data_IF_355554095574
#
_entry.id   IF_355554095574
#
_cell.length_a   1.000
_cell.length_b   1.000
_cell.length_c   1.000
_cell.angle_alpha   90.00
_cell.angle_beta   90.00
_cell.angle_gamma   90.00
#
_symmetry.space_group_name_H-M   'P 1'
#
loop_
_entity.id
_entity.type
_entity.pdbx_description
1 polymer ?
#
# COMPACT_ATOMS: atom_id res chain seq x y z
N UNK A 1 -40.44 -10.10 5.17
CA UNK A 1 -39.29 -9.06 5.78
C UNK A 1 -37.78 -10.44 6.19
N UNK A 2 -36.59 -9.88 5.17
CA UNK A 2 -35.39 -11.01 5.66
C UNK A 2 -34.94 -10.46 7.40
N UNK A 3 -34.84 -11.73 8.44
CA UNK A 3 -35.10 -11.55 9.80
C UNK A 3 -33.27 -11.58 9.99
N UNK A 4 -32.59 -12.01 9.19
CA UNK A 4 -30.85 -12.46 8.97
C UNK A 4 -30.62 -11.82 7.97
N UNK A 5 -29.08 -11.51 7.99
CA UNK A 5 -28.13 -11.51 7.09
C UNK A 5 -27.64 -12.58 5.85
N UNK A 6 -27.58 -13.96 6.33
CA UNK A 6 -27.60 -14.74 5.88
C UNK A 6 -28.94 -14.98 5.45
N UNK A 7 -29.95 -14.90 5.65
CA UNK A 7 -31.36 -15.44 4.24
C UNK A 7 -31.29 -14.79 3.44
N UNK A 8 -30.95 -13.42 3.42
CA UNK A 8 -30.45 -12.19 2.72
C UNK A 8 -29.18 -12.93 1.75
N UNK A 9 -28.74 -13.15 1.80
CA UNK A 9 -27.63 -14.24 0.82
C UNK A 9 -28.39 -15.37 0.40
N UNK A 10 -28.72 -16.12 0.91
CA UNK A 10 -29.62 -17.10 0.40
C UNK A 10 -30.38 -16.99 -0.45
N UNK A 11 -31.30 -15.58 -0.17
CA UNK A 11 -32.28 -15.37 -1.31
C UNK A 11 -31.39 -15.04 -2.28
N UNK A 12 -30.67 -14.10 -2.47
CA UNK A 12 -29.49 -13.77 -3.52
C UNK A 12 -28.48 -14.84 -4.59
N UNK A 13 -28.54 -15.92 -3.54
CA UNK A 13 -27.79 -17.16 -4.21
C UNK A 13 -29.49 -17.65 -5.16
N UNK A 14 -30.90 -17.86 -4.51
CA UNK A 14 -31.77 -17.95 -4.99
C UNK A 14 -31.86 -17.47 -6.29
N UNK A 15 -31.84 -16.13 -6.56
CA UNK A 15 -31.95 -15.47 -7.58
C UNK A 15 -30.83 -15.62 -8.60
N UNK A 16 -29.80 -16.22 -8.40
CA UNK A 16 -29.04 -16.61 -9.36
C UNK A 16 -27.60 -15.89 -9.58
N UNK A 17 -27.48 -14.81 -7.91
CA UNK A 17 -26.55 -14.08 -7.94
C UNK A 17 -25.26 -14.67 -7.39
N UNK A 18 -23.78 -14.40 -7.58
CA UNK A 18 -22.88 -15.31 -7.01
C UNK A 18 -22.95 -14.63 -5.92
N UNK A 19 -23.05 -15.24 -4.51
CA UNK A 19 -21.84 -14.79 -3.58
C UNK A 19 -21.16 -14.72 -3.23
N UNK A 20 -20.40 -14.56 -1.76
CA UNK A 20 -18.71 -14.58 -1.52
C UNK A 20 -19.15 -16.68 -0.93
N UNK A 21 -18.14 -17.68 -1.35
CA UNK A 21 -17.70 -18.62 -1.30
C UNK A 21 -17.31 -18.88 0.41
N UNK A 22 -17.59 -19.90 0.98
CA UNK A 22 -17.40 -20.10 2.57
C UNK A 22 -17.98 -19.52 3.52
N UNK A 23 -18.49 -18.67 3.44
CA UNK A 23 -19.15 -17.65 4.34
C UNK A 23 -20.17 -19.11 5.22
N UNK A 24 -19.69 -18.78 6.45
CA UNK A 24 -20.55 -19.36 7.39
C UNK A 24 -21.11 -18.36 8.81
N UNK A 25 -22.00 -19.28 9.37
CA UNK A 25 -22.66 -18.68 10.84
C UNK A 25 -21.80 -18.91 11.64
N UNK A 26 -21.14 -18.28 12.98
CA UNK A 26 -20.73 -18.49 13.88
C UNK A 26 -21.91 -18.13 15.01
N UNK A 27 -21.10 -18.89 16.13
CA UNK A 27 -22.12 -18.51 17.48
C UNK A 27 -21.28 -17.75 18.25
N UNK A 28 -19.87 -17.87 18.47
CA UNK A 28 -19.17 -17.06 19.08
C UNK A 28 -17.97 -16.51 18.51
N UNK A 29 -17.08 -15.44 19.30
CA UNK A 29 -15.78 -14.39 18.64
C UNK A 29 -14.97 -15.50 18.69
N UNK A 30 -14.91 -16.34 19.22
CA UNK A 30 -13.77 -17.24 19.38
C UNK A 30 -14.13 -18.64 18.23
N UNK A 31 -15.13 -18.80 17.81
CA UNK A 31 -15.41 -19.25 16.43
C UNK A 31 -15.11 -18.56 15.03
N UNK A 32 -15.36 -17.26 15.29
CA UNK A 32 -15.19 -16.27 14.59
C UNK A 32 -13.79 -16.26 13.92
N UNK A 33 -13.09 -16.12 15.17
CA UNK A 33 -11.68 -15.89 15.00
C UNK A 33 -10.85 -17.11 14.76
N UNK A 34 -11.47 -18.18 14.69
CA UNK A 34 -10.87 -19.61 14.57
C UNK A 34 -11.39 -19.79 12.88
N UNK A 35 -12.44 -19.68 12.67
CA UNK A 35 -12.42 -18.67 11.05
C UNK A 35 -11.74 -18.11 10.12
N UNK A 36 -11.47 -16.95 10.98
CA UNK A 36 -10.63 -16.04 10.48
C UNK A 36 -9.15 -16.76 9.61
N UNK A 37 -8.19 -17.26 11.01
CA UNK A 37 -7.23 -17.65 10.82
C UNK A 37 -7.24 -19.00 9.94
N UNK A 38 -8.30 -19.34 9.53
CA UNK A 38 -8.59 -20.32 8.86
C UNK A 38 -8.41 -20.04 6.87
N UNK A 39 -9.15 -19.08 7.04
CA UNK A 39 -9.38 -18.26 5.70
C UNK A 39 -8.19 -17.76 5.20
N UNK A 40 -7.01 -17.58 6.30
CA UNK A 40 -5.84 -16.72 6.48
C UNK A 40 -5.14 -17.86 5.76
N UNK A 41 -4.87 -19.20 5.88
CA UNK A 41 -4.22 -19.98 5.63
C UNK A 41 -4.57 -20.81 4.13
N UNK A 42 -6.02 -20.78 3.69
CA UNK A 42 -6.71 -21.04 2.24
C UNK A 42 -6.65 -20.07 1.31
N UNK A 43 -6.48 -18.73 1.65
CA UNK A 43 -6.44 -17.43 0.61
C UNK A 43 -5.79 -18.16 -0.71
N UNK A 44 -4.16 -18.55 -0.59
CA UNK A 44 -3.54 -19.20 -1.70
C UNK A 44 -4.06 -19.72 -2.40
N UNK A 45 -4.97 -20.79 -2.18
CA UNK A 45 -5.81 -21.44 -2.85
C UNK A 45 -7.21 -21.30 -3.05
N UNK A 46 -7.48 -19.85 -3.18
CA UNK A 46 -9.13 -19.28 -3.69
C UNK A 46 -8.48 -19.05 -5.07
N UNK A 47 -9.13 -18.94 -5.68
CA UNK A 47 -9.22 -19.04 -7.39
C UNK A 47 -9.06 -17.17 -7.54
N UNK A 48 -8.67 -16.70 -6.88
CA UNK A 48 -9.20 -15.06 -7.08
C UNK A 48 -8.15 -14.43 -5.25
N UNK A 49 -7.41 -12.99 -5.38
CA UNK A 49 -7.38 -12.78 -4.25
C UNK A 49 -8.00 -12.07 -3.14
N UNK A 50 -7.70 -12.28 -2.33
CA UNK A 50 -8.41 -11.72 -0.81
C UNK A 50 -7.42 -11.38 0.24
N UNK A 51 -8.04 -10.07 0.63
CA UNK A 51 -6.99 -9.01 1.47
C UNK A 51 -7.92 -8.86 2.83
N UNK A 52 -8.87 -9.84 3.31
CA UNK A 52 -9.57 -10.09 4.80
C UNK A 52 -10.57 -11.29 4.68
N UNK A 53 -11.26 -10.91 6.03
CA UNK A 53 -12.52 -11.41 5.88
C UNK A 53 -13.51 -10.21 6.47
N UNK A 54 -14.61 -10.13 6.30
CA UNK A 54 -16.00 -9.25 7.04
C UNK A 54 -16.82 -10.28 7.82
N UNK A 55 -16.53 -9.77 9.64
CA UNK A 55 -17.02 -10.57 10.05
C UNK A 55 -18.59 -9.12 10.65
N UNK A 56 -20.19 -9.91 10.19
CA UNK A 56 -20.90 -8.97 10.15
C UNK A 56 -22.01 -9.46 11.02
N UNK A 57 -22.75 -8.95 12.03
CA UNK A 57 -23.57 -9.14 12.56
C UNK A 57 -25.03 -9.51 12.25
N UNK A 58 -26.00 -11.06 12.77
CA UNK A 58 -26.46 -11.28 11.35
C UNK A 58 -27.40 -11.17 11.42
N UNK A 59 -28.27 -10.90 13.06
CA UNK A 59 -29.90 -10.53 13.02
C UNK A 59 -29.65 -9.12 12.67
N UNK A 60 -30.69 -8.69 11.54
CA UNK A 60 -31.02 -7.25 10.84
C UNK A 60 -31.97 -6.26 12.10
N UNK A 61 -32.33 -6.66 12.87
CA UNK A 61 -32.56 -6.51 13.96
C UNK A 61 -31.62 -5.36 15.12
N UNK A 62 -30.50 -6.46 15.40
CA UNK A 62 -29.42 -5.82 15.66
C UNK A 62 -28.97 -4.77 14.89
N UNK A 63 -28.54 -5.35 13.70
CA UNK A 63 -27.74 -3.75 13.01
C UNK A 63 -28.73 -2.86 12.90
N UNK A 64 -29.92 -2.59 12.89
CA UNK A 64 -30.77 -1.39 13.20
C UNK A 64 -30.22 -0.82 14.25
N UNK A 65 -30.27 -1.34 15.66
CA UNK A 65 -30.14 -0.87 16.32
C UNK A 65 -28.34 -0.32 16.56
N UNK A 66 -27.33 -1.15 15.94
CA UNK A 66 -26.29 -0.79 16.14
C UNK A 66 -25.45 0.74 15.10
N UNK A 67 -26.60 0.55 13.72
CA UNK A 67 -26.65 1.75 12.85
C UNK A 67 -25.38 1.80 12.44
N UNK A 68 -25.16 2.64 11.96
CA UNK A 68 -24.00 3.36 11.14
C UNK A 68 -23.43 4.80 11.20
N UNK A 69 -22.19 4.96 11.22
CA UNK A 69 -21.45 6.26 11.39
C UNK A 69 -21.81 6.58 9.95
N UNK A 70 -21.43 8.05 9.91
CA UNK A 70 -21.82 8.75 8.49
C UNK A 70 -21.22 8.25 6.98
N UNK A 71 -20.08 6.70 7.24
CA UNK A 71 -19.79 6.33 5.81
C UNK A 71 -19.74 4.67 6.52
N UNK A 72 -19.49 4.16 7.21
CA UNK A 72 -20.01 2.77 7.86
C UNK A 72 -20.37 1.86 8.66
N UNK A 73 -20.83 1.38 8.20
CA UNK A 73 -22.21 0.26 9.27
C UNK A 73 -21.02 -0.26 10.74
N UNK A 74 -21.80 0.06 12.09
CA UNK A 74 -21.05 -0.31 13.05
C UNK A 74 -21.26 -1.74 13.10
N UNK A 75 -22.29 -2.17 12.63
CA UNK A 75 -22.34 -4.06 12.77
C UNK A 75 -21.64 -5.43 11.75
N UNK A 76 -20.61 -4.42 11.19
CA UNK A 76 -19.69 -5.04 9.75
C UNK A 76 -18.40 -4.47 10.85
N UNK A 77 -17.37 -5.33 10.72
CA UNK A 77 -15.78 -5.53 10.67
C UNK A 77 -15.21 -6.22 9.92
N UNK A 78 -14.26 -5.39 9.07
CA UNK A 78 -13.01 -5.93 8.21
C UNK A 78 -11.67 -6.49 9.04
N UNK A 79 -11.23 -7.51 8.83
CA UNK A 79 -10.13 -8.30 9.65
C UNK A 79 -9.24 -7.97 8.00
N UNK A 80 -8.49 -7.40 8.05
CA UNK A 80 -7.17 -7.53 7.19
C UNK A 80 -6.23 -8.51 7.28
N UNK A 81 -5.62 -9.47 6.85
CA UNK A 81 -4.63 -10.29 6.42
C UNK A 81 -3.47 -9.73 6.70
N UNK A 82 -2.19 -10.00 7.36
CA UNK A 82 -1.20 -9.47 7.00
C UNK A 82 -0.92 -9.11 6.00
N UNK A 83 -0.11 -7.94 5.42
CA UNK A 83 0.08 -8.05 4.35
C UNK A 83 1.74 -9.00 4.08
N UNK A 84 1.51 -9.86 2.87
CA UNK A 84 2.66 -10.50 2.48
C UNK A 84 4.06 -9.43 2.17
N UNK A 85 4.96 -10.41 2.68
CA UNK A 85 6.37 -9.46 2.90
C UNK A 85 7.01 -10.26 1.88
N UNK A 86 8.32 -9.26 0.83
CA UNK A 86 9.51 -10.21 0.48
C UNK A 86 10.22 -10.05 0.85
N UNK A 87 11.73 -10.93 0.53
CA UNK A 87 13.11 -10.16 0.57
C UNK A 87 13.87 -10.03 -0.28
N UNK A 88 14.31 -8.93 -0.99
CA UNK A 88 15.19 -8.51 -2.21
C UNK A 88 16.59 -7.57 -1.81
N UNK A 89 16.99 -7.23 -2.65
CA UNK A 89 18.30 -6.53 -2.92
C UNK A 89 17.89 -4.99 -3.47
N UNK A 90 18.17 -4.65 -2.74
CA UNK A 90 18.20 -2.67 -3.11
C UNK A 90 19.45 -2.46 -4.32
N UNK A 91 18.83 -2.38 -5.22
CA UNK A 91 20.46 -1.98 -6.12
C UNK A 91 20.59 -0.73 -6.61
N UNK A 92 19.96 -0.01 -6.55
CA UNK A 92 19.90 1.42 -6.72
C UNK A 92 18.84 2.52 -6.07
N UNK A 93 18.89 3.52 -5.91
CA UNK A 93 18.28 4.36 -5.87
C UNK A 93 17.64 5.50 -6.60
N UNK A 94 16.78 5.79 -7.16
CA UNK A 94 16.74 6.89 -8.50
C UNK A 94 15.40 7.66 -7.72
N UNK A 95 15.72 8.97 -8.00
CA UNK A 95 14.81 10.12 -7.56
C UNK A 95 13.80 10.37 -9.19
N UNK A 96 12.72 10.19 -8.42
CA UNK A 96 10.96 10.39 -9.26
C UNK A 96 10.51 12.10 -9.45
N UNK A 97 10.81 12.93 -9.92
CA UNK A 97 10.37 14.51 -9.98
C UNK A 97 8.37 14.32 -10.61
N UNK A 98 7.60 14.75 -9.83
CA UNK A 98 6.60 14.80 -9.27
C UNK A 98 5.82 15.98 -10.43
N UNK A 99 4.81 16.32 -10.81
CA UNK A 99 4.44 17.15 -11.55
C UNK A 99 4.23 18.59 -10.81
N UNK A 100 4.32 18.76 -9.41
CA UNK A 100 4.45 19.98 -8.55
C UNK A 100 5.70 20.00 -8.18
N UNK A 101 6.93 19.45 -8.81
CA UNK A 101 8.33 19.52 -8.76
C UNK A 101 9.04 18.95 -7.59
N UNK A 102 7.91 18.11 -6.37
CA UNK A 102 8.30 17.16 -5.60
C UNK A 102 9.50 15.96 -6.11
N UNK A 103 10.34 16.07 -5.44
CA UNK A 103 11.83 14.66 -5.47
C UNK A 103 11.07 13.99 -4.16
N UNK A 104 10.88 12.37 -5.36
CA UNK A 104 10.67 11.26 -4.81
C UNK A 104 11.47 10.34 -4.66
N UNK A 105 12.01 9.38 -3.32
CA UNK A 105 13.26 8.66 -4.02
C UNK A 105 12.76 7.46 -3.90
N UNK A 106 13.15 6.78 -5.04
CA UNK A 106 12.29 5.15 -5.85
C UNK A 106 13.36 4.12 -5.32
N UNK A 107 13.28 3.35 -4.71
CA UNK A 107 14.34 1.96 -4.74
C UNK A 107 14.30 0.99 -6.08
N UNK A 108 15.61 0.90 -6.56
CA UNK A 108 15.95 0.36 -7.49
C UNK A 108 15.84 -1.41 -6.87
N UNK A 109 14.95 -2.27 -7.26
CA UNK A 109 15.04 -3.67 -6.72
C UNK A 109 15.40 -4.20 -7.10
N UNK A 110 15.94 -5.47 -7.11
CA UNK A 110 16.11 -7.15 -7.74
C UNK A 110 14.47 -7.69 -7.82
N UNK A 111 14.30 -8.24 -9.28
CA UNK A 111 12.71 -8.67 -9.22
C UNK A 111 12.39 -9.59 -8.30
N UNK A 112 11.51 -9.56 -7.57
CA UNK A 112 10.83 -10.20 -6.82
C UNK A 112 9.04 -10.78 -6.79
N UNK A 113 8.75 -11.90 -6.66
CA UNK A 113 7.49 -12.16 -6.33
C UNK A 113 6.65 -11.21 -5.47
N UNK A 114 5.47 -11.23 -5.43
CA UNK A 114 4.75 -10.29 -3.94
C UNK A 114 3.48 -10.25 -4.74
N UNK A 115 2.67 -10.90 -3.68
CA UNK A 115 1.36 -10.52 -3.80
C UNK A 115 0.53 -10.68 -5.35
N UNK A 116 1.52 -12.40 -6.15
CA UNK A 116 0.59 -12.11 -7.57
C UNK A 116 1.79 -11.32 -8.49
N UNK A 117 2.31 -10.40 -8.18
CA UNK A 117 2.96 -9.69 -9.27
C UNK A 117 4.69 -9.64 -8.93
N UNK A 118 5.36 -9.17 -10.10
CA UNK A 118 7.00 -9.09 -9.84
C UNK A 118 7.15 -7.28 -9.88
N UNK A 119 7.74 -7.25 -8.44
CA UNK A 119 7.94 -5.64 -8.58
C UNK A 119 9.33 -5.85 -8.34
N UNK A 120 9.68 -4.78 -8.95
CA UNK A 120 11.49 -4.52 -9.48
C UNK A 120 11.39 -2.82 -8.63
N UNK A 121 10.55 -1.77 -8.10
CA UNK A 121 10.51 -0.84 -7.68
C UNK A 121 9.56 -0.73 -6.69
N UNK A 122 10.28 0.39 -5.58
CA UNK A 122 9.35 0.12 -3.93
C UNK A 122 9.70 2.07 -4.16
N UNK A 123 8.23 2.38 -3.25
CA UNK A 123 8.86 3.48 -2.59
C UNK A 123 9.68 4.10 -1.26
N UNK A 124 10.15 5.36 -1.71
CA UNK A 124 11.08 5.62 -0.16
C UNK A 124 10.58 6.44 0.55
N UNK A 125 9.11 7.02 -0.46
CA UNK A 125 8.24 8.21 0.72
C UNK A 125 9.22 9.49 0.27
N UNK A 126 10.31 9.69 0.99
CA UNK A 126 11.21 10.67 1.12
C UNK A 126 12.74 10.58 1.64
N UNK A 127 13.58 11.60 2.09
CA UNK A 127 14.71 11.26 2.66
C UNK A 127 14.96 11.33 4.12
N UNK A 128 13.99 11.82 5.20
CA UNK A 128 13.88 11.71 6.13
C UNK A 128 13.35 9.93 6.33
N UNK A 129 12.52 9.24 5.78
CA UNK A 129 12.38 7.97 5.70
C UNK A 129 13.88 7.18 5.60
N UNK A 130 14.25 7.44 4.14
CA UNK A 130 15.57 6.86 4.09
C UNK A 130 16.62 6.87 5.72
N UNK A 131 16.62 7.89 5.79
CA UNK A 131 17.62 8.42 7.05
C UNK A 131 17.26 7.70 8.36
N UNK A 132 15.96 7.42 8.82
CA UNK A 132 15.35 6.89 9.89
C UNK A 132 15.21 5.38 9.80
N UNK A 133 15.43 4.36 8.63
CA UNK A 133 15.77 3.48 8.67
C UNK A 133 16.66 2.70 8.19
N UNK A 134 17.84 3.76 8.09
CA UNK A 134 19.16 3.88 7.90
C UNK A 134 19.54 2.81 6.12
N UNK A 135 18.59 3.11 5.07
CA UNK A 135 18.76 2.65 3.82
C UNK A 135 19.71 2.86 3.46
N UNK A 136 20.54 2.08 2.95
CA UNK A 136 21.57 2.21 2.11
C UNK A 136 21.79 1.47 0.46
N UNK A 137 22.21 1.68 -0.27
CA UNK A 137 22.66 0.93 -1.29
C UNK A 137 23.16 0.18 -1.10
N UNK A 138 22.65 -1.78 -1.96
CA UNK A 138 23.59 -2.22 -1.55
C UNK A 138 22.74 -3.30 -0.02
N UNK A 139 21.86 -3.19 0.47
CA UNK A 139 21.14 -3.24 1.46
C UNK A 139 20.29 -4.64 0.85
N UNK A 140 20.19 -5.48 1.94
CA UNK A 140 18.98 -6.60 2.02
C UNK A 140 17.39 -5.85 2.38
N UNK A 141 16.73 -6.17 1.99
CA UNK A 141 15.56 -5.12 2.47
C UNK A 141 14.14 -5.98 2.25
N UNK A 142 13.63 -6.07 3.23
CA UNK A 142 12.41 -6.53 3.23
C UNK A 142 10.96 -5.17 3.05
N UNK A 143 10.23 -5.93 2.05
CA UNK A 143 9.07 -5.14 1.29
C UNK A 143 7.84 -5.84 1.36
N UNK A 144 6.64 -4.89 1.51
CA UNK A 144 5.41 -4.92 1.49
C UNK A 144 4.48 -4.20 0.23
N UNK A 145 3.06 -3.96 0.16
CA UNK A 145 2.39 -3.97 -0.58
C UNK A 145 1.51 -2.61 0.46
N UNK A 146 1.68 -1.73 0.68
CA UNK A 146 1.01 -0.88 1.50
C UNK A 146 -0.75 -0.82 0.57
N UNK A 147 -1.48 -1.06 1.63
CA UNK A 147 -3.00 -1.54 1.12
C UNK A 147 -3.40 -2.32 -0.01
N UNK A 148 -2.29 -3.09 -0.02
CA UNK A 148 -2.29 -4.27 -1.52
C UNK A 148 -1.76 -3.58 -2.69
N UNK A 149 -1.55 -2.28 -2.87
CA UNK A 149 -1.33 -1.58 -4.11
C UNK A 149 0.00 -1.47 -4.37
N UNK A 150 0.83 -0.38 -3.55
CA UNK A 150 1.67 0.41 -3.73
C UNK A 150 2.73 -0.48 -2.70
N UNK A 151 4.10 -0.90 -3.35
CA UNK A 151 4.88 -1.24 -2.96
C UNK A 151 5.81 -0.50 -1.52
N UNK A 152 6.71 -0.66 -0.83
CA UNK A 152 7.45 0.07 0.05
C UNK A 152 8.45 -0.83 1.13
N UNK A 153 9.30 -0.43 1.09
CA UNK A 153 10.22 -0.93 1.70
C UNK A 153 10.02 -0.54 3.41
N UNK A 154 9.55 -1.93 3.91
CA UNK A 154 9.68 -1.93 5.44
C UNK A 154 10.27 -1.69 6.15
N UNK A 155 11.48 -2.34 6.27
CA UNK A 155 12.80 -2.67 6.94
C UNK A 155 14.49 -3.38 6.00
N UNK A 156 15.56 -2.71 6.73
CA UNK A 156 16.45 -3.06 6.12
C UNK A 156 16.96 -4.50 6.78
N UNK A 157 17.37 -5.71 6.60
CA UNK A 157 18.06 -6.17 7.44
C UNK A 157 19.23 -6.50 7.61
N UNK A 158 19.35 -5.43 8.35
CA UNK A 158 21.12 -5.25 8.72
C UNK A 158 22.08 -6.20 9.32
N UNK A 159 21.34 -7.23 9.75
CA UNK A 159 21.76 -8.71 10.23
C UNK A 159 23.00 -9.01 8.63
N UNK A 160 22.50 -8.85 7.38
CA UNK A 160 22.75 -9.29 5.95
C UNK A 160 24.34 -8.07 5.31
N UNK A 161 24.13 -7.15 5.99
CA UNK A 161 24.82 -6.52 5.27
C UNK A 161 26.63 -6.64 5.36
N UNK A 162 27.33 -6.46 4.42
CA UNK A 162 28.53 -6.74 3.57
C UNK A 162 29.42 -5.50 4.46
N UNK A 163 29.52 -4.61 4.63
CA UNK A 163 29.67 -3.37 4.72
C UNK A 163 30.24 -2.50 3.25
N UNK A 164 29.93 -2.88 2.19
CA UNK A 164 29.87 -2.23 1.03
C UNK A 164 28.49 -1.31 0.88
N UNK A 165 27.81 -1.59 1.27
CA UNK A 165 26.71 -0.91 1.44
C UNK A 165 26.75 0.77 1.36
N UNK A 166 26.25 1.66 0.19
CA UNK A 166 26.73 2.84 0.06
C UNK A 166 25.45 4.16 1.05
N UNK A 167 25.67 4.79 1.33
CA UNK A 167 24.43 5.96 1.90
C UNK A 167 24.15 6.79 0.60
N UNK A 168 22.76 7.06 0.78
CA UNK A 168 22.14 8.02 -0.25
C UNK A 168 21.84 9.50 0.11
N UNK A 169 22.56 10.17 -0.99
CA UNK A 169 22.26 11.21 -0.33
C UNK A 169 21.22 12.22 -1.32
N UNK A 170 20.13 13.13 -1.24
CA UNK A 170 19.27 13.92 -2.13
C UNK A 170 20.63 14.46 -3.23
N UNK A 171 20.21 14.52 -4.26
CA UNK A 171 20.92 15.80 -5.36
C UNK A 171 20.74 16.87 -4.71
N UNK A 172 21.45 18.45 -4.76
CA UNK A 172 21.63 19.30 -4.75
C UNK A 172 20.27 19.94 -5.79
N UNK A 173 20.55 19.25 -7.40
CA UNK A 173 20.05 19.89 -8.30
C UNK A 173 18.88 18.49 -8.38
N UNK A 174 18.15 19.54 -9.78
CA UNK A 174 16.73 18.33 -9.82
C UNK A 174 17.13 17.73 -11.01
N UNK A 175 17.02 16.42 -11.16
CA UNK A 175 17.94 15.33 -12.19
C UNK A 175 16.91 15.64 -13.55
N UNK A 176 15.93 16.14 -13.68
CA UNK A 176 15.27 16.71 -14.82
C UNK A 176 15.37 18.23 -15.20
N UNK A 177 15.79 19.61 -14.83
CA UNK A 177 15.68 20.53 -15.10
C UNK A 177 17.35 21.31 -14.83
N UNK A 178 17.72 20.20 -13.53
CA UNK A 178 19.42 21.01 -13.21
C UNK A 178 19.35 22.28 -12.38
N UNK A 179 18.00 22.81 -11.87
CA UNK A 179 17.53 23.67 -10.72
C UNK A 179 17.99 23.18 -9.45
N UNK A 180 18.11 24.12 -8.83
CA UNK A 180 18.86 23.57 -7.28
C UNK A 180 17.46 23.17 -6.33
N UNK A 181 17.51 22.17 -5.86
CA UNK A 181 16.98 21.68 -4.75
C UNK A 181 16.32 22.52 -3.65
N UNK A 182 15.41 22.85 -3.19
CA UNK A 182 15.12 23.26 -1.98
C UNK A 182 13.92 22.02 -1.04
N UNK A 183 14.79 22.01 0.25
CA UNK A 183 14.18 21.25 1.66
C UNK A 183 12.90 22.00 1.68
N UNK A 184 11.45 21.85 2.39
CA UNK A 184 10.59 22.60 2.59
C UNK A 184 10.12 21.17 3.74
N UNK A 185 10.05 21.75 5.16
CA UNK A 185 9.60 20.59 6.05
C UNK A 185 10.02 19.42 5.67
N UNK A 186 9.40 18.57 5.63
CA UNK A 186 10.12 16.57 5.06
C UNK A 186 10.08 16.21 3.65
N UNK A 187 10.09 17.74 2.90
CA UNK A 187 10.03 17.33 1.31
C UNK A 187 10.84 17.77 0.43
N UNK A 188 11.37 17.23 0.15
CA UNK A 188 12.99 17.90 -1.34
C UNK A 188 11.98 18.63 -2.74
N UNK A 189 12.11 20.01 -3.27
CA UNK A 189 11.46 20.13 -4.11
C UNK A 189 12.13 21.22 -5.09
N UNK A 190 11.70 20.86 -6.08
CA UNK A 190 13.00 21.60 -6.85
C UNK A 190 12.59 23.02 -6.99
N UNK A 191 13.63 23.85 -7.14
CA UNK A 191 13.22 25.56 -6.80
C UNK A 191 12.65 25.81 -7.86
N UNK A 192 12.49 25.63 -9.26
CA UNK A 192 11.02 25.83 -10.03
C UNK A 192 10.05 26.21 -9.87
N UNK A 193 9.62 24.80 -9.04
CA UNK A 193 8.63 24.41 -9.08
C UNK A 193 7.97 25.15 -8.09
N UNK A 194 8.49 26.39 -7.57
CA UNK A 194 7.96 27.22 -5.79
C UNK A 194 7.96 28.65 -6.75
N UNK A 195 8.95 28.86 -7.94
CA UNK A 195 8.74 30.16 -8.28
C UNK A 195 7.01 30.64 -8.50
N UNK A 196 7.22 32.07 -8.57
CA UNK A 196 5.63 32.64 -8.75
C UNK A 196 5.34 32.52 -10.39
N UNK A 197 6.42 32.57 -10.96
CA UNK A 197 6.46 32.69 -12.87
C UNK A 197 6.00 30.78 -13.28
N UNK A 198 6.23 29.79 -12.31
CA UNK A 198 5.37 28.57 -12.89
C UNK A 198 4.00 28.50 -12.93
N UNK A 199 3.31 29.27 -12.08
CA UNK A 199 2.05 29.55 -11.90
C UNK A 199 1.15 30.45 -12.73
N UNK A 200 2.35 31.06 -13.88
CA UNK A 200 1.57 31.59 -14.87
C UNK A 200 2.09 30.68 -16.26
N UNK A 201 2.63 30.23 -16.27
CA UNK A 201 2.62 28.65 -17.52
C UNK A 201 3.92 29.36 -18.29
N UNK A 202 5.19 29.90 -17.85
CA UNK A 202 6.18 31.05 -18.59
C UNK A 202 7.67 30.54 -18.01
N UNK A 203 7.39 28.55 -17.61
CA UNK A 203 8.73 27.99 -17.43
C UNK A 203 8.42 26.80 -18.70
N UNK A 204 10.03 26.79 -19.35
CA UNK A 204 9.90 25.81 -20.09
C UNK A 204 9.61 24.49 -19.57
N UNK A 205 8.28 24.07 -20.89
CA UNK A 205 7.58 22.68 -20.89
C UNK A 205 8.36 21.98 -20.21
N UNK A 206 7.82 20.97 -19.20
CA UNK A 206 8.72 19.69 -18.38
C UNK A 206 8.56 18.91 -19.71
N UNK A 207 9.57 17.99 -20.33
CA UNK A 207 9.43 17.16 -21.24
C UNK A 207 8.33 16.16 -21.78
N UNK A 208 7.67 16.15 -20.41
CA UNK A 208 6.82 15.28 -20.30
C UNK A 208 5.38 15.57 -20.38
N UNK A 209 5.16 17.20 -20.92
CA UNK A 209 3.98 17.63 -20.93
C UNK A 209 3.90 18.05 -22.44
N UNK A 210 3.25 16.84 -23.00
CA UNK A 210 2.36 17.11 -24.39
C UNK A 210 1.25 17.76 -24.16
N UNK A 211 0.26 18.80 -24.77
CA UNK A 211 -1.28 18.80 -24.58
C UNK A 211 -1.87 17.99 -24.92
#
# INVERSE_FOLDING_TARGET
ALDTHNDSMDRLEAYGFTTTEGRTKVATIEEANALIARHGERRKSLGYDTDGVVVKVNAVWQQNILGATGKDPRWAMAYKFPPEQAETTLRDIVIQVGRTGVLTPTAVLDPVKLSGSTISRATLHNEDFIAEKDIRIGDRVIINKAAEIIPEVLRVAVEKRTGEEKVFHMPAECPECGWPVVRKKWRSRCALHQSPLSRLGQGRPHPFYQP
#
